data_IF_524825631343
#
_entry.id   IF_524825631343
#
_cell.length_a   1.000
_cell.length_b   1.000
_cell.length_c   1.000
_cell.angle_alpha   90.00
_cell.angle_beta   90.00
_cell.angle_gamma   90.00
#
_symmetry.space_group_name_H-M   'P 1'
#
loop_
_entity.id
_entity.type
_entity.pdbx_description
1 polymer ?
#
# COMPACT_ATOMS: atom_id res chain seq x y z
N UNK A 1 -0.27 15.66 22.05
CA UNK A 1 -0.06 14.45 21.79
C UNK A 1 1.72 13.75 22.38
N UNK A 2 1.78 12.14 23.28
CA UNK A 2 3.06 12.42 23.68
C UNK A 2 4.13 12.41 22.67
N UNK A 3 5.50 12.69 22.86
CA UNK A 3 6.32 12.41 22.13
C UNK A 3 6.36 10.68 21.45
N UNK A 4 6.43 9.94 22.51
CA UNK A 4 6.22 7.78 21.85
C UNK A 4 5.00 7.54 21.01
N UNK A 5 4.13 7.82 21.17
CA UNK A 5 2.52 8.27 20.56
C UNK A 5 2.88 9.04 19.26
N UNK A 6 3.58 10.09 19.43
CA UNK A 6 3.70 10.79 17.60
C UNK A 6 4.71 9.39 17.01
N UNK A 7 6.11 8.97 17.89
CA UNK A 7 6.75 8.14 17.28
C UNK A 7 6.63 6.80 16.81
N UNK A 8 5.35 6.03 17.01
CA UNK A 8 4.61 5.12 17.03
C UNK A 8 3.52 5.29 15.80
N UNK A 9 2.75 6.26 15.81
CA UNK A 9 1.92 6.65 14.63
C UNK A 9 2.89 6.95 13.38
N UNK A 10 4.07 7.14 13.56
CA UNK A 10 5.47 7.64 12.24
C UNK A 10 5.55 6.35 11.79
N UNK A 11 5.85 5.56 13.16
CA UNK A 11 6.44 4.29 12.52
C UNK A 11 5.47 3.71 11.90
N UNK A 12 4.18 3.69 12.05
CA UNK A 12 3.43 3.13 11.12
C UNK A 12 3.13 3.52 9.76
N UNK A 13 3.06 4.46 9.52
CA UNK A 13 3.05 5.33 8.48
C UNK A 13 3.93 5.19 7.62
N UNK A 14 5.18 5.01 7.91
CA UNK A 14 6.28 4.58 7.40
C UNK A 14 6.31 3.12 6.96
N UNK A 15 5.43 2.14 7.92
CA UNK A 15 5.30 0.75 7.29
C UNK A 15 4.52 1.01 6.13
N UNK A 16 3.16 1.77 6.40
CA UNK A 16 2.14 1.55 5.51
C UNK A 16 2.87 2.06 3.83
N UNK A 17 3.81 3.26 3.67
CA UNK A 17 4.46 4.21 3.02
C UNK A 17 5.21 2.77 2.00
N UNK A 18 5.75 2.30 2.92
CA UNK A 18 6.59 1.13 2.71
C UNK A 18 6.20 -0.41 1.69
N UNK A 19 4.80 -0.33 2.41
CA UNK A 19 3.64 -1.35 1.67
C UNK A 19 3.25 -1.23 0.41
N UNK A 20 2.79 0.13 0.51
CA UNK A 20 2.41 0.55 -0.65
C UNK A 20 3.39 0.41 -1.73
N UNK A 21 4.71 1.01 -1.49
CA UNK A 21 5.69 0.72 -2.88
C UNK A 21 5.84 -0.19 -3.38
N UNK A 22 5.99 -1.31 -2.55
CA UNK A 22 5.99 -3.05 -2.91
C UNK A 22 5.06 -3.03 -3.31
N UNK A 23 3.69 -2.95 -3.27
CA UNK A 23 2.44 -3.05 -4.09
C UNK A 23 2.68 -2.43 -5.22
N UNK A 24 2.88 -1.33 -5.45
CA UNK A 24 3.08 -0.53 -6.67
C UNK A 24 4.15 -1.23 -7.96
N UNK A 25 5.97 -1.36 -7.16
CA UNK A 25 6.32 -2.45 -8.33
C UNK A 25 5.55 -3.67 -8.46
N UNK A 26 5.23 -4.01 -7.34
CA UNK A 26 4.48 -5.94 -7.85
C UNK A 26 3.30 -5.80 -9.04
N UNK A 27 2.92 -4.23 -9.20
CA UNK A 27 1.63 -4.05 -9.88
C UNK A 27 2.27 -3.62 -11.68
N UNK A 28 3.46 -2.95 -11.30
CA UNK A 28 3.91 -2.77 -12.42
C UNK A 28 4.89 -3.55 -13.09
N UNK A 29 5.51 -4.81 -12.58
CA UNK A 29 5.95 -5.73 -13.13
C UNK A 29 4.80 -6.61 -13.90
N UNK A 30 3.48 -7.14 -13.13
CA UNK A 30 2.40 -7.56 -13.48
C UNK A 30 2.23 -6.88 -14.88
N UNK A 31 1.82 -5.79 -15.06
CA UNK A 31 1.14 -4.76 -16.33
C UNK A 31 2.33 -4.81 -17.25
N UNK A 32 3.31 -4.76 -17.14
CA UNK A 32 4.66 -4.74 -17.65
C UNK A 32 5.15 -6.13 -18.71
N UNK A 33 4.76 -6.87 -17.92
CA UNK A 33 5.52 -8.65 -18.21
C UNK A 33 4.66 -9.27 -19.05
N UNK A 34 4.66 -9.27 -20.36
CA UNK A 34 3.65 -10.41 -21.13
C UNK A 34 3.29 -11.59 -20.86
N UNK A 35 4.12 -12.21 -19.87
CA UNK A 35 3.38 -13.61 -19.44
C UNK A 35 2.81 -13.68 -18.02
N UNK A 36 2.45 -12.35 -17.42
CA UNK A 36 1.22 -12.34 -16.44
C UNK A 36 0.01 -11.85 -17.48
N UNK A 37 0.26 -11.69 -18.27
CA UNK A 37 -1.04 -11.12 -19.26
C UNK A 37 -1.88 -12.39 -20.48
N UNK A 38 -0.46 -13.42 -20.95
CA UNK A 38 -0.89 -14.32 -21.81
C UNK A 38 -1.78 -15.67 -20.93
N UNK A 39 -2.67 -15.92 -21.12
CA UNK A 39 -3.02 -17.21 -20.60
C UNK A 39 -3.30 -17.65 -19.43
N UNK A 40 -2.35 -16.21 -18.37
CA UNK A 40 -3.09 -16.70 -16.80
C UNK A 40 -4.52 -15.80 -16.55
N UNK A 41 -5.28 -17.31 -15.89
CA UNK A 41 -6.41 -16.34 -15.13
C UNK A 41 -6.66 -16.05 -14.08
N UNK A 42 -6.30 -15.79 -13.65
CA UNK A 42 -5.84 -15.21 -12.00
C UNK A 42 -4.94 -14.09 -12.08
N UNK A 43 -4.65 -13.16 -12.67
CA UNK A 43 -3.78 -12.32 -12.91
C UNK A 43 -4.49 -10.79 -12.64
N UNK A 44 -5.91 -10.66 -13.02
CA UNK A 44 -6.31 -9.41 -12.23
C UNK A 44 -6.73 -9.76 -11.10
N UNK A 45 -7.53 -10.44 -10.46
CA UNK A 45 -7.71 -10.76 -9.27
C UNK A 45 -6.27 -10.53 -7.86
N UNK A 46 -4.79 -10.65 -8.58
CA UNK A 46 -3.73 -10.48 -8.00
C UNK A 46 -3.41 -8.88 -8.17
N UNK A 47 -3.74 -8.26 -9.20
CA UNK A 47 -3.62 -7.14 -9.08
C UNK A 47 -4.89 -6.56 -8.60
N UNK A 48 -5.92 -6.91 -7.96
CA UNK A 48 -7.27 -6.00 -7.64
C UNK A 48 -6.59 -6.50 -6.25
N UNK A 49 -5.83 -7.40 -5.90
CA UNK A 49 -5.93 -7.57 -4.64
C UNK A 49 -4.58 -6.42 -3.87
N UNK A 50 -3.37 -5.94 -4.99
CA UNK A 50 -2.94 -5.15 -5.18
C UNK A 50 -3.64 -3.75 -4.43
N UNK A 51 -3.85 -3.26 -5.68
CA UNK A 51 -4.72 -2.44 -5.78
C UNK A 51 -5.65 -2.15 -4.46
N UNK A 52 -6.15 -3.26 -3.78
CA UNK A 52 -6.81 -2.87 -2.39
C UNK A 52 -6.31 -2.63 -0.64
N UNK A 53 -5.14 -3.61 -1.60
CA UNK A 53 -3.94 -3.41 -0.38
C UNK A 53 -3.18 -2.24 -0.53
N UNK A 54 -2.92 -1.38 -1.33
CA UNK A 54 -2.57 0.84 -1.16
C UNK A 54 -3.86 1.35 -0.82
N UNK A 55 -4.87 1.01 -1.58
CA UNK A 55 -5.89 1.71 -0.41
C UNK A 55 -5.92 1.60 0.72
N UNK A 56 -6.13 -0.02 1.10
CA UNK A 56 -6.04 0.53 2.91
C UNK A 56 -5.08 1.09 3.42
N UNK A 57 -4.10 0.93 2.95
CA UNK A 57 -2.74 1.73 3.63
C UNK A 57 -2.62 3.58 3.71
N UNK A 58 -3.25 3.93 2.46
CA UNK A 58 -3.70 5.12 1.71
C UNK A 58 -4.10 5.48 3.38
N UNK A 59 -5.67 4.95 3.14
CA UNK A 59 -6.59 5.06 4.39
C UNK A 59 -5.99 4.84 5.42
N UNK A 60 -4.46 4.11 6.10
CA UNK A 60 -4.44 4.52 7.60
C UNK A 60 -3.48 5.85 7.31
N UNK A 61 -2.65 6.27 6.84
CA UNK A 61 -1.81 6.95 6.43
C UNK A 61 -2.89 8.55 6.81
N UNK A 62 -3.99 8.42 5.49
CA UNK A 62 -4.64 9.70 6.01
C UNK A 62 -5.66 9.82 7.29
N UNK A 63 -6.02 8.67 7.89
CA UNK A 63 -6.70 8.51 9.25
C UNK A 63 -5.80 9.23 10.72
N UNK A 64 -4.51 8.65 10.62
CA UNK A 64 -3.90 9.29 11.05
C UNK A 64 -3.55 10.45 11.04
N UNK A 65 -2.73 11.22 9.89
CA UNK A 65 -2.80 12.46 9.58
C UNK A 65 -4.38 13.55 9.80
N UNK A 66 -5.03 13.03 9.93
CA UNK A 66 -6.30 13.78 9.82
C UNK A 66 -6.64 13.64 11.54
N UNK A 67 -6.55 12.67 12.18
CA UNK A 67 -7.05 12.75 13.65
C UNK A 67 -5.80 12.94 14.53
N UNK A 68 -4.69 12.95 14.37
CA UNK A 68 -3.61 12.63 14.79
C UNK A 68 -2.16 13.74 14.82
N UNK A 69 -2.51 13.99 13.52
CA UNK A 69 -1.22 14.82 12.93
C UNK A 69 -1.36 16.67 13.76
N UNK A 70 -0.68 16.68 14.61
CA UNK A 70 -1.08 18.11 15.30
C UNK A 70 -0.19 18.22 16.40
#
# INVERSE_FOLDING_TARGET
MSPQKQSRLYTIKEHARAEISMAKEEIDMAVSHPIFVAGHTGWHQDIEDLLLKISEYEAIIDTIDKHFAG
#
